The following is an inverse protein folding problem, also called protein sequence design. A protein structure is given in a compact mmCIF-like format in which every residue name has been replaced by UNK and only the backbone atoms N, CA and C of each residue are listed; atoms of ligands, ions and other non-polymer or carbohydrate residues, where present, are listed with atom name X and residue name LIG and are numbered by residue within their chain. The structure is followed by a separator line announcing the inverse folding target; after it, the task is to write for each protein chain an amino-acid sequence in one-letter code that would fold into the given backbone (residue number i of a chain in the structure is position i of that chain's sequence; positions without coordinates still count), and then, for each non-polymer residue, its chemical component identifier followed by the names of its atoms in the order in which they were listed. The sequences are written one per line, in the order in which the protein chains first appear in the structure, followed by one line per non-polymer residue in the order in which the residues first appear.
data_IF_155014030733
#
_entry.id   IF_155014030733
#
_cell.length_a   1.000
_cell.length_b   1.000
_cell.length_c   1.000
_cell.angle_alpha   90.00
_cell.angle_beta   90.00
_cell.angle_gamma   90.00
#
_symmetry.space_group_name_H-M   'P 1'
#
loop_
_entity.id
_entity.type
_entity.pdbx_description
1 polymer ?
#
# COMPACT_ATOMS: atom_id res chain seq x y z
N UNK A 1 7.85 12.11 6.07
CA UNK A 1 8.05 11.37 4.54
C UNK A 1 8.27 11.88 3.96
N UNK A 2 9.45 11.21 2.97
CA UNK A 2 10.05 11.49 1.73
C UNK A 2 9.64 11.19 0.64
N UNK A 3 8.53 11.82 0.49
CA UNK A 3 7.77 11.63 -0.72
C UNK A 3 8.24 11.57 -2.38
N UNK A 4 7.96 10.48 -2.72
CA UNK A 4 8.86 10.34 -4.37
C UNK A 4 9.83 9.24 -4.27
N UNK A 5 10.50 9.40 -3.17
CA UNK A 5 11.88 8.71 -3.22
C UNK A 5 11.97 7.08 -3.48
N UNK A 6 13.16 6.76 -4.24
CA UNK A 6 12.98 5.37 -4.21
C UNK A 6 12.88 4.71 -3.31
N UNK A 7 12.43 3.06 -3.02
CA UNK A 7 12.84 2.45 -2.12
C UNK A 7 12.61 0.86 -2.17
N UNK A 8 13.15 0.17 -1.26
CA UNK A 8 12.71 -0.90 -1.76
C UNK A 8 11.81 -1.83 -0.95
N UNK A 9 12.01 -1.63 0.81
CA UNK A 9 11.67 -2.41 1.74
C UNK A 9 10.49 -1.42 2.58
N UNK A 10 10.12 -0.33 2.31
CA UNK A 10 9.18 0.59 3.13
C UNK A 10 9.70 1.15 4.17
N UNK A 11 10.82 0.54 4.77
CA UNK A 11 11.51 1.79 6.02
C UNK A 11 12.20 2.89 5.69
N UNK A 12 12.13 2.76 4.34
CA UNK A 12 12.97 4.32 3.80
C UNK A 12 11.77 5.22 3.98
N UNK A 13 10.80 4.97 4.12
CA UNK A 13 9.87 6.09 4.03
C UNK A 13 9.46 6.78 4.81
N UNK A 14 9.77 6.13 6.10
CA UNK A 14 9.48 6.78 7.33
C UNK A 14 8.07 6.39 8.21
N UNK A 15 7.55 6.52 9.13
CA UNK A 15 6.62 6.27 10.03
C UNK A 15 5.53 6.36 9.67
N UNK A 16 5.17 7.25 8.31
CA UNK A 16 3.86 7.59 7.82
C UNK A 16 3.82 7.31 6.23
N UNK A 17 4.85 7.22 5.59
CA UNK A 17 5.30 6.18 4.54
C UNK A 17 4.68 5.08 4.38
N UNK A 18 4.58 4.35 3.25
CA UNK A 18 5.41 3.32 2.52
C UNK A 18 5.27 3.07 1.15
N UNK A 19 5.86 1.83 0.72
CA UNK A 19 7.15 1.89 -0.44
C UNK A 19 6.20 1.17 -1.25
N UNK A 20 5.55 2.06 -2.20
CA UNK A 20 4.37 1.86 -3.38
C UNK A 20 5.27 1.74 -4.91
N UNK A 21 4.51 1.10 -5.60
CA UNK A 21 5.12 1.37 -7.15
C UNK A 21 4.22 2.46 -7.49
N UNK A 22 5.10 2.88 -8.62
CA UNK A 22 4.70 4.35 -9.37
C UNK A 22 3.98 4.16 -10.84
N UNK A 23 3.39 4.32 -11.32
CA UNK A 23 3.00 4.52 -12.95
C UNK A 23 3.79 3.56 -14.37
N UNK A 24 5.45 3.26 -13.45
CA UNK A 24 6.58 3.11 -14.03
C UNK A 24 6.70 1.29 -13.37
N UNK A 25 6.01 1.34 -12.24
CA UNK A 25 6.39 -0.14 -11.97
C UNK A 25 7.62 0.43 -11.29
N UNK A 26 8.03 1.55 -10.50
CA UNK A 26 9.09 1.76 -9.97
C UNK A 26 8.51 1.99 -8.20
N UNK A 27 9.03 1.34 -7.38
CA UNK A 27 9.04 1.66 -5.98
C UNK A 27 9.42 2.99 -5.50
N UNK A 28 8.52 3.86 -4.99
CA UNK A 28 8.80 4.99 -4.47
C UNK A 28 7.93 5.26 -3.02
N UNK A 29 8.98 6.01 -2.28
CA UNK A 29 7.88 6.42 -1.11
C UNK A 29 6.63 7.10 -1.55
N UNK A 30 5.55 6.79 -0.94
CA UNK A 30 4.59 7.41 -0.88
C UNK A 30 3.55 7.63 0.44
N UNK A 31 2.46 8.30 0.53
CA UNK A 31 1.53 8.43 1.78
C UNK A 31 0.97 6.88 1.73
N UNK A 32 0.70 6.56 3.24
CA UNK A 32 0.32 5.68 3.45
C UNK A 32 -1.33 5.39 2.96
N UNK A 33 -1.43 4.69 2.07
CA UNK A 33 -2.94 4.51 1.81
C UNK A 33 -4.51 4.11 2.68
N UNK A 34 -5.00 5.08 2.37
CA UNK A 34 -6.43 4.36 3.34
C UNK A 34 -7.67 4.11 2.16
N UNK A 35 -9.01 3.72 2.73
CA UNK A 35 -9.66 3.48 1.99
C UNK A 35 -9.67 3.47 0.67
N UNK A 36 -10.28 2.80 -0.19
CA UNK A 36 -10.44 2.64 -1.49
C UNK A 36 -8.87 3.29 -2.13
N UNK A 37 -7.59 3.60 -1.81
CA UNK A 37 -7.07 3.68 -2.23
C UNK A 37 -6.21 2.59 -3.07
N UNK A 38 -4.95 2.87 -4.16
CA UNK A 38 -3.90 1.65 -4.73
C UNK A 38 -3.29 1.26 -3.33
N UNK A 39 -3.21 -0.22 -3.34
CA UNK A 39 -2.11 -0.54 -2.26
C UNK A 39 -1.65 -1.91 -3.14
N UNK A 40 -0.38 -2.11 -2.53
CA UNK A 40 0.42 -3.08 -2.70
C UNK A 40 0.85 -4.25 -1.43
N UNK A 41 0.47 -5.53 -1.38
CA UNK A 41 1.28 -6.46 -0.75
C UNK A 41 0.46 -5.88 0.75
N UNK A 42 1.25 -5.07 1.65
CA UNK A 42 0.32 -4.90 2.80
C UNK A 42 0.22 -3.89 3.37
N UNK A 43 0.67 -2.58 2.89
CA UNK A 43 1.12 -1.20 2.77
C UNK A 43 -0.36 -0.61 2.80
N UNK A 44 -1.08 -1.00 3.87
CA UNK A 44 -2.47 0.19 4.11
C UNK A 44 -2.62 0.63 5.17
N UNK A 45 -3.11 1.75 5.38
CA UNK A 45 -3.29 2.01 6.78
C UNK A 45 -4.03 1.06 8.44
N UNK A 46 -3.92 1.31 9.38
CA UNK A 46 -4.50 0.44 10.51
C UNK A 46 -5.67 0.27 10.51
N UNK A 47 -6.26 -1.45 10.19
CA UNK A 47 -7.70 -1.11 10.03
C UNK A 47 -8.22 -1.65 8.83
N UNK A 48 -7.17 -1.18 7.60
CA UNK A 48 -7.55 -1.90 6.54
C UNK A 48 -6.55 -3.05 5.73
N UNK A 49 -6.77 -3.65 5.34
CA UNK A 49 -6.23 -4.85 4.60
C UNK A 49 -6.25 -4.79 2.96
N UNK A 50 -5.04 -4.60 2.52
CA UNK A 50 -4.71 -4.74 0.54
C UNK A 50 -5.61 -5.79 -0.06
N UNK A 51 -6.66 -5.66 -0.49
CA UNK A 51 -7.18 -6.26 -1.38
C UNK A 51 -6.70 -6.38 -3.05
N UNK A 52 -5.80 -7.18 -3.16
CA UNK A 52 -5.72 -7.49 -4.23
C UNK A 52 -5.49 -9.17 -4.74
N UNK A 53 -6.24 -9.75 -6.01
CA UNK A 53 -6.48 -10.61 -6.30
C UNK A 53 -5.01 -11.07 -7.34
N UNK A 54 -4.55 -10.03 -8.10
CA UNK A 54 -3.97 -10.17 -9.02
C UNK A 54 -3.36 -9.27 -10.04
N UNK A 55 -3.30 -7.89 -9.65
CA UNK A 55 -3.15 -6.31 -9.50
C UNK A 55 -2.97 -5.10 -8.88
N UNK A 56 -2.86 -4.31 -9.16
CA UNK A 56 -3.04 -2.77 -8.17
C UNK A 56 -4.64 -3.15 -7.16
N UNK A 57 -3.97 -3.44 -6.03
CA UNK A 57 -5.36 -3.74 -5.13
C UNK A 57 -5.75 -2.14 -4.57
N UNK A 58 -6.61 -2.85 -3.42
CA UNK A 58 -7.70 -1.88 -2.97
C UNK A 58 -7.31 -1.89 -1.61
N UNK A 59 -6.80 -0.82 -0.95
CA UNK A 59 -7.33 -0.86 0.88
C UNK A 59 -8.88 -0.88 0.99
N UNK A 60 -8.95 -2.19 1.72
CA UNK A 60 -10.38 -2.31 1.94
C UNK A 60 -10.44 -2.64 3.58
N UNK A 61 -11.19 -2.87 4.38
CA UNK A 61 -11.38 -2.74 5.83
C UNK A 61 -11.08 -3.48 5.75
N UNK A 62 -10.62 -4.42 7.21
CA UNK A 62 -9.90 -5.75 7.28
C UNK A 62 -10.67 -7.06 7.12
N UNK A 63 -12.31 -6.24 7.77
CA UNK A 63 -13.54 -7.38 7.91
C UNK A 63 -13.74 -7.65 6.15
N UNK A 64 -13.53 -6.97 5.18
CA UNK A 64 -14.01 -7.10 4.03
C UNK A 64 -12.75 -7.85 3.42
N UNK A 65 -11.93 -8.65 4.07
CA UNK A 65 -10.88 -9.57 3.56
C UNK A 65 -11.58 -11.05 4.47
N UNK A 66 -12.45 -11.04 5.20
CA UNK A 66 -12.83 -12.68 5.48
C UNK A 66 -13.71 -13.30 4.91
N UNK A 67 -13.71 -13.00 3.46
CA UNK A 67 -14.38 -14.32 2.76
C UNK A 67 -13.09 -14.55 1.71
N UNK A 68 -12.42 -15.73 2.43
CA UNK A 68 -11.86 -16.87 1.71
C UNK A 68 -13.16 -17.80 0.82
N UNK A 69 -12.74 -17.30 -0.48
CA UNK A 69 -13.31 -18.59 -0.98
C UNK A 69 -12.18 -19.71 -1.01
#
# INVERSE_FOLDING_TARGET
MDDGMPCNDGNECGPDGACLPDATFTFRCAPIPTAGQACFLFDCAPGFACRSPYAEGACVRDFCTALKF
#
